data_IF_109849964960
#
_entry.id   IF_109849964960
#
_cell.length_a   1.000
_cell.length_b   1.000
_cell.length_c   1.000
_cell.angle_alpha   90.00
_cell.angle_beta   90.00
_cell.angle_gamma   90.00
#
_symmetry.space_group_name_H-M   'P 1'
#
loop_
_entity.id
_entity.type
_entity.pdbx_description
1 polymer ?
#
# COMPACT_ATOMS: atom_id res chain seq x y z
N UNK A 1 18.41 1.28 -2.83
CA UNK A 1 17.89 0.04 -2.72
C UNK A 1 16.78 -0.02 -3.48
N UNK A 2 16.91 -1.28 -4.21
CA UNK A 2 15.05 -1.54 -4.70
C UNK A 2 14.28 -2.71 -3.91
N UNK A 3 13.12 -2.45 -3.92
CA UNK A 3 12.42 -3.61 -2.97
C UNK A 3 11.08 -4.13 -3.80
N UNK A 4 10.28 -5.10 -3.65
CA UNK A 4 9.00 -5.16 -3.68
C UNK A 4 8.18 -4.77 -3.09
N UNK A 5 7.16 -4.38 -3.86
CA UNK A 5 6.20 -3.37 -2.55
C UNK A 5 4.99 -4.44 -2.63
N UNK A 6 4.04 -4.95 -1.16
CA UNK A 6 3.42 -5.50 -1.24
C UNK A 6 2.43 -4.55 -0.67
N UNK A 7 0.77 -4.66 -0.72
CA UNK A 7 -0.17 -4.40 -0.14
C UNK A 7 -1.07 -4.85 0.75
N UNK A 8 -1.40 -4.93 1.93
CA UNK A 8 -2.50 -5.33 2.54
C UNK A 8 -3.94 -5.19 2.30
N UNK A 9 -4.55 -6.24 2.40
CA UNK A 9 -6.28 -5.80 1.96
C UNK A 9 -6.53 -4.35 2.42
N UNK A 10 -6.53 -3.92 3.94
CA UNK A 10 -6.80 -2.88 4.15
C UNK A 10 -6.84 -1.52 2.74
N UNK A 11 -5.53 -1.33 2.70
CA UNK A 11 -4.61 -0.46 1.89
C UNK A 11 -4.84 -0.77 0.29
N UNK A 12 -5.59 -1.70 -0.30
CA UNK A 12 -5.94 -2.29 -1.52
C UNK A 12 -7.08 -1.30 -1.57
N UNK A 13 -8.17 -1.59 -0.01
CA UNK A 13 -9.52 -1.33 0.00
C UNK A 13 -9.32 0.63 -0.12
N UNK A 14 -8.41 0.59 0.16
CA UNK A 14 -7.92 2.61 0.11
C UNK A 14 -7.84 2.87 -1.20
N UNK A 15 -6.92 1.88 -1.72
CA UNK A 15 -7.14 2.78 -3.42
C UNK A 15 -8.25 2.31 -4.44
N UNK A 16 -9.22 1.53 -3.88
CA UNK A 16 -10.33 1.11 -4.46
C UNK A 16 -10.79 3.09 -4.15
N UNK A 17 -11.10 2.52 -3.20
CA UNK A 17 -12.15 4.47 -2.78
C UNK A 17 -11.39 5.90 -3.76
N UNK A 18 -10.66 5.46 -4.44
CA UNK A 18 -10.20 6.58 -5.04
C UNK A 18 -10.01 6.43 -6.95
N UNK A 19 -10.47 5.20 -7.14
CA UNK A 19 -10.58 4.01 -8.41
C UNK A 19 -11.78 5.46 -9.44
N UNK A 20 -12.50 5.69 -8.92
CA UNK A 20 -13.30 6.92 -9.57
C UNK A 20 -12.65 8.66 -9.37
N UNK A 21 -11.80 8.76 -8.56
CA UNK A 21 -11.58 9.88 -9.07
C UNK A 21 -10.49 10.69 -9.72
N UNK A 22 -9.80 9.14 -10.43
CA UNK A 22 -8.71 9.53 -11.07
C UNK A 22 -7.57 9.57 -10.71
N UNK A 23 -7.51 9.64 -9.74
CA UNK A 23 -5.98 9.66 -8.91
C UNK A 23 -5.16 8.71 -9.01
N UNK A 24 -5.70 7.03 -9.15
CA UNK A 24 -5.03 5.97 -9.56
C UNK A 24 -3.78 5.82 -9.79
N UNK A 25 -3.32 6.64 -10.92
CA UNK A 25 -1.78 6.67 -11.47
C UNK A 25 -0.90 7.42 -10.83
N UNK A 26 -1.57 8.58 -10.09
CA UNK A 26 -0.66 9.33 -8.87
C UNK A 26 -0.29 8.39 -7.74
N UNK A 27 -1.16 7.75 -7.23
CA UNK A 27 -0.44 6.62 -6.51
C UNK A 27 -0.16 5.67 -7.26
N UNK A 28 -0.17 4.58 -8.04
CA UNK A 28 0.89 3.42 -8.49
C UNK A 28 2.14 4.43 -8.59
N UNK A 29 2.11 5.34 -9.50
CA UNK A 29 3.84 6.42 -9.66
C UNK A 29 4.61 5.76 -8.18
N UNK A 30 3.68 6.68 -7.44
CA UNK A 30 4.60 6.48 -6.18
C UNK A 30 4.85 5.30 -5.51
N UNK A 31 4.13 4.45 -5.69
CA UNK A 31 4.28 2.90 -5.03
C UNK A 31 5.53 2.09 -6.43
N UNK A 32 5.38 2.65 -7.70
CA UNK A 32 6.75 2.37 -7.88
C UNK A 32 8.17 2.97 -7.60
N UNK A 33 7.73 4.07 -7.01
CA UNK A 33 8.88 5.30 -6.68
C UNK A 33 9.41 4.79 -5.56
N UNK A 34 8.56 4.49 -4.42
CA UNK A 34 8.85 3.01 -3.17
C UNK A 34 9.88 1.84 -3.57
N UNK A 35 8.84 1.02 -4.46
CA UNK A 35 9.98 -0.33 -5.33
C UNK A 35 11.67 0.40 -5.97
N UNK A 36 11.48 1.19 -6.47
CA UNK A 36 12.85 1.80 -6.96
C UNK A 36 14.09 2.02 -6.05
N UNK A 37 13.45 2.68 -4.78
CA UNK A 37 14.27 3.34 -3.85
C UNK A 37 14.09 3.35 -2.61
N UNK A 38 13.34 2.01 -2.64
CA UNK A 38 13.18 1.65 -0.51
C UNK A 38 12.62 2.72 -0.44
N UNK A 39 13.27 2.81 1.50
CA UNK A 39 13.12 3.31 2.32
C UNK A 39 13.42 5.02 2.02
N UNK A 40 14.29 5.11 1.09
CA UNK A 40 14.55 6.62 0.75
C UNK A 40 13.71 7.26 0.14
N UNK A 41 12.55 6.72 -0.35
CA UNK A 41 11.24 7.31 -1.10
C UNK A 41 10.62 7.55 -0.30
N UNK A 42 10.90 7.73 1.06
CA UNK A 42 9.46 8.27 1.97
C UNK A 42 10.36 9.07 3.07
N UNK A 43 9.31 9.40 4.37
CA UNK A 43 9.78 10.35 5.25
C UNK A 43 9.60 9.20 6.73
N UNK A 44 10.36 9.30 7.31
CA UNK A 44 10.26 8.72 8.84
C UNK A 44 8.78 9.36 9.51
N UNK A 45 8.27 8.22 10.26
CA UNK A 45 7.55 8.89 10.84
C UNK A 45 8.23 8.49 12.58
N UNK A 46 7.45 9.71 13.54
CA UNK A 46 8.12 9.23 15.03
C UNK A 46 6.85 8.53 15.98
N UNK A 47 7.24 8.71 17.43
CA UNK A 47 6.33 8.54 18.30
C UNK A 47 6.09 7.19 18.26
N UNK A 48 4.96 6.57 18.00
CA UNK A 48 4.51 5.16 18.17
C UNK A 48 4.39 4.17 17.15
N UNK A 49 5.00 5.24 15.76
CA UNK A 49 5.20 4.75 14.17
C UNK A 49 6.69 4.80 13.81
N UNK A 50 7.91 4.62 14.84
CA UNK A 50 8.89 4.21 14.43
C UNK A 50 9.12 3.24 13.80
N UNK A 51 9.64 3.22 12.56
CA UNK A 51 10.54 2.37 11.96
C UNK A 51 9.29 2.38 10.46
N UNK A 52 8.11 3.11 10.65
CA UNK A 52 7.29 3.29 9.56
C UNK A 52 7.17 4.47 9.20
N UNK A 53 7.19 4.94 7.52
CA UNK A 53 7.53 5.79 6.86
C UNK A 53 6.46 6.08 6.11
N UNK A 54 6.46 7.38 5.51
CA UNK A 54 5.31 8.08 4.63
C UNK A 54 5.54 8.70 3.32
N UNK A 55 4.71 8.97 2.14
CA UNK A 55 5.19 9.46 1.13
C UNK A 55 3.97 10.06 0.75
N UNK A 56 4.14 11.43 0.45
CA UNK A 56 3.17 12.22 -0.05
C UNK A 56 2.71 12.07 -1.56
N UNK A 57 1.45 12.25 -2.24
CA UNK A 57 1.26 12.04 -3.43
C UNK A 57 -0.30 13.37 -3.88
N UNK A 58 0.17 13.44 -4.96
CA UNK A 58 -0.43 14.50 -5.43
C UNK A 58 0.28 16.02 -4.90
N UNK A 59 -1.01 16.79 -4.94
CA UNK A 59 -0.26 17.99 -4.25
C UNK A 59 -0.22 18.01 -3.15
N UNK A 60 -0.06 16.98 -2.31
CA UNK A 60 -0.08 16.60 -0.88
C UNK A 60 -1.06 16.20 0.02
N UNK A 61 -2.34 16.12 -1.28
CA UNK A 61 -3.32 16.02 -0.40
C UNK A 61 -3.81 14.49 0.24
N UNK A 62 -2.82 13.31 -0.34
CA UNK A 62 -2.65 11.64 0.04
C UNK A 62 -1.84 11.77 0.34
N UNK A 63 -1.56 10.27 1.38
CA UNK A 63 -0.40 9.99 2.30
C UNK A 63 -0.59 8.36 2.01
N UNK A 64 0.95 7.77 1.61
CA UNK A 64 1.04 6.70 1.82
C UNK A 64 2.00 6.53 3.05
N UNK A 65 1.74 5.23 3.70
CA UNK A 65 2.33 4.48 4.93
C UNK A 65 2.41 3.41 4.77
N UNK A 66 4.29 3.06 4.97
CA UNK A 66 4.52 1.80 4.62
C UNK A 66 6.28 1.88 5.57
N UNK A 67 6.15 0.57 5.43
CA UNK A 67 7.37 -0.16 6.07
C UNK A 67 8.35 -0.92 4.99
N UNK A 68 9.59 -0.50 5.23
CA UNK A 68 10.66 -1.20 4.37
C UNK A 68 11.59 -2.33 5.38
N UNK A 69 11.16 -3.52 5.20
CA UNK A 69 11.97 -5.02 5.77
C UNK A 69 13.27 -5.26 4.85
N UNK A 70 14.05 -4.63 4.99
CA UNK A 70 15.55 -4.29 4.09
C UNK A 70 16.42 -6.05 3.90
N UNK A 71 15.92 -6.98 5.55
CA UNK A 71 16.60 -8.42 5.20
C UNK A 71 15.72 -9.16 3.69
N UNK A 72 14.38 -9.06 3.83
CA UNK A 72 13.51 -9.63 2.96
C UNK A 72 13.21 -8.27 1.49
N UNK A 73 13.89 -7.28 1.91
CA UNK A 73 13.99 -6.10 0.33
C UNK A 73 12.12 -6.07 -0.21
N UNK A 74 11.65 -6.19 0.94
CA UNK A 74 9.94 -5.97 1.03
C UNK A 74 9.39 -4.53 1.48
N UNK A 75 8.63 -3.63 0.94
CA UNK A 75 8.15 -2.63 1.64
C UNK A 75 6.51 -2.79 1.83
N UNK A 76 5.95 -2.82 2.97
CA UNK A 76 4.64 -3.42 3.06
C UNK A 76 3.84 -1.97 3.14
N UNK A 77 2.61 -1.74 2.62
CA UNK A 77 1.88 -0.89 2.08
C UNK A 77 0.73 -0.49 3.35
N UNK A 78 0.56 -0.23 4.81
CA UNK A 78 -0.57 -0.14 5.51
C UNK A 78 -1.70 0.36 5.36
N UNK A 79 -1.22 2.15 5.30
CA UNK A 79 -2.43 2.63 4.75
C UNK A 79 -1.97 3.82 3.21
N UNK A 80 -3.37 4.07 2.78
CA UNK A 80 -3.42 5.01 1.97
C UNK A 80 -4.78 5.66 1.94
N UNK A 81 -4.08 7.16 2.46
CA UNK A 81 -5.14 7.86 2.96
C UNK A 81 -5.00 9.42 2.75
N UNK A 82 -6.35 9.97 3.20
CA UNK A 82 -6.17 11.53 3.39
C UNK A 82 -5.13 12.71 4.11
N UNK A 83 -4.67 13.18 4.42
CA UNK A 83 -3.53 14.12 5.02
C UNK A 83 -4.32 14.42 6.04
N UNK A 84 -5.80 15.06 5.68
CA UNK A 84 -6.31 15.64 7.09
C UNK A 84 -6.31 14.97 8.19
N UNK A 85 -5.88 15.85 9.34
CA UNK A 85 -5.96 15.70 10.86
C UNK A 85 -6.06 14.27 11.32
N UNK A 86 -4.71 13.97 10.69
CA UNK A 86 -3.45 12.64 10.94
C UNK A 86 -4.07 11.65 10.68
N UNK A 87 -5.43 11.83 10.17
CA UNK A 87 -6.48 10.54 9.59
C UNK A 87 -5.44 9.30 9.62
N UNK A 88 -4.94 9.45 8.81
CA UNK A 88 -4.09 7.98 7.54
C UNK A 88 -2.96 7.71 8.73
N UNK A 89 -2.33 8.61 9.74
CA UNK A 89 -1.72 7.99 10.81
C UNK A 89 -2.45 6.65 12.01
N UNK A 90 -3.49 7.75 12.00
CA UNK A 90 -4.68 6.68 13.33
C UNK A 90 -5.26 5.53 12.57
N UNK A 91 -5.14 5.24 11.57
CA UNK A 91 -5.19 3.96 10.74
C UNK A 91 -4.19 3.55 10.89
N UNK A 92 -3.14 3.61 10.61
CA UNK A 92 -1.91 3.01 10.68
C UNK A 92 -1.69 2.29 12.28
N UNK A 93 -1.64 3.15 13.11
CA UNK A 93 -2.09 2.58 14.19
C UNK A 93 -2.78 1.48 14.40
N UNK A 94 -3.81 1.64 14.20
CA UNK A 94 -5.11 0.67 13.97
C UNK A 94 -4.53 -0.47 13.51
N UNK A 95 -3.99 -0.68 12.11
CA UNK A 95 -3.57 -1.79 11.33
C UNK A 95 -2.34 -2.28 11.60
N UNK A 96 -1.48 -1.69 12.66
CA UNK A 96 0.09 -1.84 12.64
C UNK A 96 -0.30 -3.93 13.30
N UNK A 97 -1.16 -3.91 14.29
CA UNK A 97 -1.16 -5.09 14.89
C UNK A 97 -1.38 -6.60 13.98
N UNK A 98 -2.48 -6.01 12.84
CA UNK A 98 -2.90 -6.84 11.64
C UNK A 98 -1.69 -6.89 10.73
N UNK A 99 -0.64 -6.33 10.23
CA UNK A 99 -0.29 -5.96 9.46
C UNK A 99 1.04 -7.08 8.97
N UNK A 100 1.12 -8.32 10.52
CA UNK A 100 2.17 -9.13 10.32
C UNK A 100 1.02 -10.55 10.22
N UNK A 101 -0.01 -10.14 10.35
CA UNK A 101 -1.38 -11.32 9.87
C UNK A 101 -1.89 -11.31 9.20
N UNK A 102 -1.37 -10.77 8.50
CA UNK A 102 -2.38 -10.60 6.82
C UNK A 102 -1.97 -10.48 5.26
N UNK A 103 -2.34 -11.44 4.88
CA UNK A 103 -2.13 -10.93 3.46
C UNK A 103 -1.56 -10.21 2.59
N UNK A 104 -0.51 -9.57 2.22
CA UNK A 104 -0.37 -8.70 1.24
C UNK A 104 -0.11 -9.20 -0.23
N UNK A 105 -0.90 -8.30 -1.34
CA UNK A 105 -0.61 -8.41 -2.60
C UNK A 105 0.31 -7.55 -3.25
N UNK A 106 0.79 -8.47 -4.06
CA UNK A 106 2.35 -7.90 -5.04
C UNK A 106 1.41 -6.95 -5.75
N UNK A 107 2.30 -5.90 -6.16
CA UNK A 107 1.97 -4.06 -6.77
C UNK A 107 1.57 -4.28 -7.97
N UNK A 108 1.50 -5.53 -8.78
CA UNK A 108 1.06 -6.27 -9.47
C UNK A 108 0.08 -7.07 -9.80
N UNK A 109 0.06 -7.72 -8.73
CA UNK A 109 -1.39 -8.20 -8.25
C UNK A 109 -2.93 -7.06 -7.82
N UNK A 110 -2.37 -6.11 -7.10
CA UNK A 110 -2.88 -5.05 -7.07
C UNK A 110 -3.59 -3.90 -7.99
N UNK A 111 -2.32 -3.78 -9.18
CA UNK A 111 -2.61 -3.01 -10.32
C UNK A 111 -3.80 -4.04 -11.13
N UNK A 112 -3.73 -5.13 -10.82
CA UNK A 112 -4.75 -6.05 -12.14
C UNK A 112 -6.02 -5.83 -11.09
N UNK A 113 -5.84 -5.94 -10.15
CA UNK A 113 -7.45 -6.21 -9.45
C UNK A 113 -7.88 -4.87 -9.50
N UNK A 114 -7.51 -3.48 -9.68
CA UNK A 114 -7.96 -2.04 -10.09
C UNK A 114 -7.76 -1.82 -11.40
N UNK A 115 -7.03 -2.39 -12.43
CA UNK A 115 -7.22 -1.90 -13.95
C UNK A 115 -7.21 -2.87 -14.54
N UNK A 116 -7.72 -4.06 -15.01
CA UNK A 116 -7.66 -4.94 -15.18
C UNK A 116 -9.22 -4.94 -15.50
N UNK A 117 -9.35 -6.16 -16.47
CA UNK A 117 -10.87 -6.52 -17.19
C UNK A 117 -11.55 -6.75 -16.31
N UNK A 118 -12.76 -7.73 -16.20
CA UNK A 118 -13.49 -7.44 -15.36
C UNK A 118 -13.20 -9.21 -14.82
N UNK A 119 -13.32 -9.56 -15.99
CA UNK A 119 -12.53 -11.29 -16.06
C UNK A 119 -11.65 -11.35 -15.29
N UNK A 120 -10.25 -10.34 -15.48
CA UNK A 120 -8.94 -10.40 -14.91
C UNK A 120 -8.94 -10.22 -13.51
N UNK A 121 -9.84 -9.14 -13.67
CA UNK A 121 -9.90 -9.09 -11.85
C UNK A 121 -10.48 -10.20 -11.29
N UNK A 122 -11.64 -11.00 -11.66
CA UNK A 122 -12.44 -12.26 -10.44
C UNK A 122 -11.26 -13.19 -10.96
N UNK A 123 -10.39 -13.17 -12.01
CA UNK A 123 -9.28 -14.44 -11.99
C UNK A 123 -8.23 -14.05 -10.61
N UNK A 124 -7.89 -12.78 -10.28
CA UNK A 124 -7.07 -12.37 -9.43
C UNK A 124 -7.66 -12.87 -8.27
N UNK A 125 -9.08 -12.15 -7.91
CA UNK A 125 -9.83 -12.69 -6.23
C UNK A 125 -9.84 -14.32 -6.19
N UNK A 126 -10.26 -15.13 -7.14
CA UNK A 126 -10.61 -16.14 -7.04
C UNK A 126 -8.98 -17.05 -6.36
N UNK A 127 -8.07 -16.93 -7.41
CA UNK A 127 -6.54 -16.74 -6.95
C UNK A 127 -6.33 -16.57 -5.54
N UNK A 128 -6.85 -15.34 -4.55
CA UNK A 128 -5.91 -15.13 -3.43
C UNK A 128 -7.02 -15.74 -2.67
N UNK A 129 -8.48 -16.15 -3.13
CA UNK A 129 -9.15 -16.96 -1.85
C UNK A 129 -8.60 -18.27 -1.92
N UNK A 130 -7.82 -18.79 -2.91
CA UNK A 130 -7.66 -20.22 -2.76
C UNK A 130 -5.77 -20.48 -2.32
N UNK A 131 -5.58 -19.26 -1.92
CA UNK A 131 -4.29 -18.93 -1.61
C UNK A 131 -4.60 -19.58 -0.20
N UNK A 132 -5.28 -18.74 0.60
CA UNK A 132 -5.94 -18.55 2.13
C UNK A 132 -6.38 -19.87 2.01
N UNK A 133 -6.97 -20.42 1.48
CA UNK A 133 -7.28 -21.97 1.69
C UNK A 133 -6.25 -23.12 2.00
N UNK A 134 -5.16 -23.19 2.24
CA UNK A 134 -3.78 -23.65 1.98
C UNK A 134 -3.04 -22.97 2.41
#
# INVERSE_FOLDING_TARGET
MSVRVELIDDAIADLAKHAESGELKAFFAKLLEIEQKGAEAGEPLGRDLVGWRKITVGNRDWRIVFRVDERKAVATVCVIGDREDGACYEEARQRIDRVENTDAASLAESMMALFGSRRERKAAQKRRAEAWRN
#
